data_IF_707760522535
#
_entry.id   IF_707760522535
#
_cell.length_a   1.000
_cell.length_b   1.000
_cell.length_c   1.000
_cell.angle_alpha   90.00
_cell.angle_beta   90.00
_cell.angle_gamma   90.00
#
_symmetry.space_group_name_H-M   'P 1'
#
loop_
_entity.id
_entity.type
_entity.pdbx_description
1 polymer ?
#
# COMPACT_ATOMS: atom_id res chain seq x y z
N UNK A 1 15.71 0.03 0.65
CA UNK A 1 16.74 -0.84 1.54
C UNK A 1 16.33 -1.26 2.66
N UNK A 2 16.16 -0.51 3.67
CA UNK A 2 15.61 -1.28 5.04
C UNK A 2 14.84 -2.62 5.13
N UNK A 3 13.70 -2.65 4.00
CA UNK A 3 12.79 -3.83 4.83
C UNK A 3 13.94 -4.84 4.17
N UNK A 4 14.36 -4.89 2.74
CA UNK A 4 15.13 -5.81 2.38
C UNK A 4 16.12 -6.35 3.56
N UNK A 5 16.76 -5.55 3.73
CA UNK A 5 17.91 -5.87 5.10
C UNK A 5 16.81 -6.57 6.03
N UNK A 6 15.78 -5.85 6.71
CA UNK A 6 14.79 -6.40 7.94
C UNK A 6 14.44 -7.92 7.05
N UNK A 7 13.91 -7.86 5.92
CA UNK A 7 13.56 -9.28 5.70
C UNK A 7 14.44 -10.16 5.87
N UNK A 8 15.75 -10.16 5.45
CA UNK A 8 16.97 -10.83 5.15
C UNK A 8 17.27 -11.31 6.78
N UNK A 9 17.10 -10.47 7.68
CA UNK A 9 17.14 -10.50 9.16
C UNK A 9 16.61 -11.77 9.93
N UNK A 10 15.04 -11.10 9.62
CA UNK A 10 14.20 -11.84 9.77
C UNK A 10 13.35 -13.26 9.55
N UNK A 11 14.22 -13.63 8.36
CA UNK A 11 13.93 -14.50 7.67
C UNK A 11 12.15 -14.38 7.16
N UNK A 12 11.77 -13.22 6.70
CA UNK A 12 10.52 -13.23 6.09
C UNK A 12 10.88 -13.55 4.16
N UNK A 13 9.89 -14.42 4.08
CA UNK A 13 10.39 -14.85 2.29
C UNK A 13 9.82 -13.35 1.63
N UNK A 14 10.74 -12.91 0.73
CA UNK A 14 10.95 -11.96 -0.13
C UNK A 14 11.60 -12.65 -1.33
N UNK A 15 11.49 -11.76 -2.78
CA UNK A 15 12.22 -11.64 -3.84
C UNK A 15 12.55 -10.41 -4.23
N UNK A 16 13.44 -9.96 -5.09
CA UNK A 16 13.67 -9.11 -5.82
C UNK A 16 13.57 -9.76 -7.24
N UNK A 17 12.18 -9.48 -7.75
CA UNK A 17 11.72 -10.16 -9.14
C UNK A 17 11.93 -9.03 -10.08
N UNK A 18 12.25 -7.83 -9.94
CA UNK A 18 12.30 -7.17 -10.64
C UNK A 18 10.47 -6.12 -11.32
N UNK A 19 10.46 -5.39 -11.61
CA UNK A 19 9.23 -4.73 -12.49
C UNK A 19 9.89 -4.15 -13.80
N UNK A 20 9.00 -4.34 -14.72
CA UNK A 20 9.03 -3.85 -15.94
C UNK A 20 7.63 -2.54 -16.07
N UNK A 21 8.23 -1.17 -16.43
CA UNK A 21 6.66 -0.43 -16.39
C UNK A 21 6.45 -0.11 -18.26
N UNK A 22 5.20 -0.54 -18.64
CA UNK A 22 5.44 -0.88 -20.53
C UNK A 22 4.67 0.29 -20.87
N UNK A 23 4.96 0.52 -21.82
CA UNK A 23 4.36 1.62 -22.90
C UNK A 23 3.94 0.56 -24.18
N UNK A 24 2.78 0.51 -24.40
CA UNK A 24 2.09 0.22 -25.11
C UNK A 24 2.04 0.40 -26.64
N UNK A 25 2.12 2.16 -26.78
CA UNK A 25 2.29 2.92 -27.85
C UNK A 25 3.17 3.62 -27.94
N UNK A 26 3.67 4.08 -29.17
CA UNK A 26 4.65 5.17 -29.42
C UNK A 26 4.16 6.42 -28.33
N UNK A 27 3.41 6.87 -28.22
CA UNK A 27 2.34 8.28 -27.56
C UNK A 27 2.75 8.15 -26.18
N UNK A 28 2.87 6.74 -25.84
CA UNK A 28 3.32 6.69 -24.33
C UNK A 28 4.76 6.65 -23.57
N UNK A 29 5.57 7.08 -24.72
CA UNK A 29 6.84 6.41 -24.13
C UNK A 29 7.45 7.57 -23.56
N UNK A 30 6.75 9.17 -23.85
CA UNK A 30 7.04 10.58 -23.26
C UNK A 30 6.54 9.92 -21.18
N UNK A 31 5.56 9.41 -21.59
CA UNK A 31 5.21 9.11 -19.73
C UNK A 31 6.25 8.65 -19.04
N UNK A 32 7.01 7.74 -20.04
CA UNK A 32 7.84 6.55 -19.69
C UNK A 32 9.17 7.31 -19.14
N UNK A 33 8.96 8.45 -20.24
CA UNK A 33 10.15 9.53 -19.55
C UNK A 33 10.39 10.12 -18.41
N UNK A 34 9.13 10.81 -18.25
CA UNK A 34 9.01 11.28 -16.93
C UNK A 34 8.82 11.20 -15.99
N UNK A 35 8.27 9.79 -15.93
CA UNK A 35 8.61 8.65 -14.95
C UNK A 35 9.57 8.58 -14.46
N UNK A 36 10.65 8.21 -15.58
CA UNK A 36 12.12 8.24 -15.34
C UNK A 36 12.98 9.26 -14.60
N UNK A 37 12.69 10.41 -15.45
CA UNK A 37 13.09 11.62 -14.68
C UNK A 37 12.65 12.22 -13.01
N UNK A 38 11.33 11.95 -12.80
CA UNK A 38 10.52 11.85 -11.66
C UNK A 38 11.86 10.77 -10.55
N UNK A 39 11.35 9.81 -11.20
CA UNK A 39 12.31 8.80 -10.32
C UNK A 39 14.00 9.43 -9.82
N UNK A 40 14.61 9.33 -11.09
CA UNK A 40 15.88 10.17 -10.69
C UNK A 40 15.46 11.35 -9.91
N UNK A 41 15.01 12.52 -9.68
CA UNK A 41 14.71 13.48 -8.90
C UNK A 41 14.52 13.02 -7.27
N UNK A 42 13.85 11.61 -7.24
CA UNK A 42 13.56 10.97 -5.71
C UNK A 42 14.81 10.34 -5.30
N UNK A 43 15.61 10.07 -5.76
CA UNK A 43 17.01 8.99 -5.83
C UNK A 43 16.85 7.60 -6.09
N UNK A 44 16.17 7.48 -7.45
CA UNK A 44 15.72 6.11 -7.68
C UNK A 44 16.41 6.27 -9.31
N UNK A 45 17.32 5.73 -9.51
CA UNK A 45 18.84 5.85 -10.51
C UNK A 45 19.09 4.12 -10.67
N UNK A 46 18.43 3.55 -10.43
CA UNK A 46 19.01 2.02 -10.98
C UNK A 46 17.60 1.98 -12.33
N UNK A 47 16.50 2.53 -12.33
CA UNK A 47 15.76 2.61 -13.73
C UNK A 47 16.72 1.98 -15.17
N UNK A 48 16.42 1.28 -15.70
CA UNK A 48 16.97 1.13 -16.95
C UNK A 48 15.48 1.26 -18.54
N UNK A 49 16.62 1.71 -19.12
CA UNK A 49 15.25 1.71 -20.23
C UNK A 49 15.79 0.54 -21.69
N UNK A 50 14.34 -0.56 -21.87
CA UNK A 50 14.48 -0.99 -22.61
C UNK A 50 13.61 -1.03 -23.91
N UNK A 51 14.55 -1.33 -24.84
CA UNK A 51 13.48 -1.55 -26.45
C UNK A 51 12.53 -2.54 -26.40
N UNK A 52 11.45 -2.91 -27.02
CA UNK A 52 10.66 -3.94 -27.58
C UNK A 52 11.69 -5.74 -27.24
N UNK A 53 12.96 -5.99 -27.71
CA UNK A 53 13.62 -7.05 -28.20
C UNK A 53 14.10 -7.15 -26.76
N UNK A 54 14.56 -6.07 -26.13
CA UNK A 54 15.46 -6.78 -24.75
C UNK A 54 13.95 -6.62 -23.51
N UNK A 55 12.82 -6.34 -23.86
CA UNK A 55 11.79 -6.71 -23.26
C UNK A 55 11.01 -7.90 -23.45
N UNK A 56 10.93 -8.39 -24.95
CA UNK A 56 10.35 -9.86 -25.46
C UNK A 56 11.45 -10.80 -24.31
N UNK A 57 12.75 -10.48 -24.41
CA UNK A 57 13.89 -11.63 -23.98
C UNK A 57 13.73 -11.71 -22.71
N UNK A 58 13.26 -10.92 -21.75
CA UNK A 58 12.78 -10.73 -20.30
C UNK A 58 11.44 -11.34 -19.83
N UNK A 59 10.65 -10.76 -20.71
CA UNK A 59 9.01 -11.66 -20.86
C UNK A 59 8.36 -11.59 -22.27
N UNK A 60 8.38 -12.57 -22.38
CA UNK A 60 8.09 -13.06 -23.77
C UNK A 60 6.65 -13.15 -24.53
N UNK A 61 5.79 -12.92 -23.75
CA UNK A 61 4.50 -12.73 -23.52
C UNK A 61 4.01 -11.05 -23.32
N UNK A 62 5.05 -10.08 -22.99
CA UNK A 62 4.80 -8.63 -23.13
C UNK A 62 5.01 -8.03 -24.60
N UNK A 63 3.69 -7.71 -24.75
CA UNK A 63 3.50 -6.39 -26.24
C UNK A 63 3.88 -4.92 -25.44
N UNK A 64 4.65 -4.63 -25.88
CA UNK A 64 5.12 -2.95 -25.75
C UNK A 64 6.48 -2.20 -27.06
N UNK A 65 6.16 -1.04 -27.01
CA UNK A 65 7.12 -0.54 -27.78
C UNK A 65 8.34 -0.47 -26.84
N UNK A 66 8.41 0.06 -25.95
CA UNK A 66 9.16 0.48 -25.06
C UNK A 66 9.02 -0.06 -23.32
N UNK A 67 9.97 -0.35 -22.16
CA UNK A 67 9.85 0.12 -20.96
C UNK A 67 10.62 0.50 -19.92
N UNK A 68 10.47 0.41 -19.00
CA UNK A 68 11.49 0.69 -17.71
C UNK A 68 11.56 -0.43 -17.11
N UNK A 69 12.46 -1.15 -16.68
CA UNK A 69 13.33 -2.16 -15.88
C UNK A 69 13.48 -1.09 -14.63
N UNK A 70 12.70 -1.69 -13.27
CA UNK A 70 12.76 -1.34 -12.14
C UNK A 70 13.82 -2.76 -11.74
N UNK A 71 15.04 -3.25 -11.28
CA UNK A 71 15.46 -4.37 -10.97
C UNK A 71 15.75 -4.16 -9.26
N UNK A 72 15.58 -3.27 -8.58
CA UNK A 72 15.20 -3.28 -7.15
C UNK A 72 13.93 -3.66 -6.84
N UNK A 73 13.11 -3.57 -7.24
CA UNK A 73 11.30 -3.96 -7.06
C UNK A 73 11.59 -5.64 -6.72
N UNK A 74 10.35 -5.30 -5.94
CA UNK A 74 10.32 -7.14 -5.34
C UNK A 74 9.07 -7.40 -4.71
N UNK A 75 8.83 -8.41 -4.37
CA UNK A 75 7.89 -8.84 -3.97
C UNK A 75 8.28 -9.77 -2.17
N UNK A 76 7.09 -9.72 -1.65
CA UNK A 76 7.54 -9.97 0.31
C UNK A 76 6.34 -10.69 0.21
N UNK A 77 6.36 -11.77 1.45
CA UNK A 77 5.43 -12.28 2.40
C UNK A 77 4.90 -11.32 3.57
N UNK A 78 3.76 -10.54 2.97
CA UNK A 78 3.73 -9.49 3.81
C UNK A 78 2.92 -9.97 5.41
N UNK A 79 2.20 -11.10 5.29
CA UNK A 79 2.21 -11.84 6.73
C UNK A 79 3.08 -12.18 7.62
N UNK A 80 4.07 -13.06 6.78
CA UNK A 80 5.19 -12.91 7.85
C UNK A 80 6.43 -12.25 7.79
N UNK A 81 5.63 -10.61 7.53
CA UNK A 81 6.84 -9.37 7.96
C UNK A 81 5.90 -8.96 8.73
N UNK A 82 4.50 -8.74 8.88
CA UNK A 82 3.26 -8.84 10.45
C UNK A 82 3.79 -9.18 11.26
N UNK A 83 3.91 -10.85 11.19
CA UNK A 83 4.14 -11.35 12.51
C UNK A 83 5.66 -11.56 12.54
N UNK A 84 7.08 -11.17 11.66
CA UNK A 84 8.40 -10.73 11.97
C UNK A 84 8.29 -9.47 13.11
N UNK A 85 7.22 -8.06 12.52
CA UNK A 85 7.23 -6.77 13.61
C UNK A 85 6.33 -7.69 15.03
N UNK A 86 5.48 -8.12 15.12
CA UNK A 86 5.11 -8.84 16.56
C UNK A 86 6.03 -9.14 16.72
N UNK A 87 6.49 -10.37 16.64
CA UNK A 87 7.96 -10.76 17.80
C UNK A 87 8.36 -9.72 17.99
N UNK A 88 9.02 -9.27 16.95
CA UNK A 88 9.78 -8.00 17.53
C UNK A 88 9.56 -7.05 18.87
N UNK A 89 8.20 -6.85 18.61
CA UNK A 89 7.34 -5.69 19.55
C UNK A 89 7.34 -6.40 20.81
N UNK A 90 6.78 -7.63 21.13
CA UNK A 90 6.43 -8.58 22.25
C UNK A 90 8.13 -8.73 22.88
N UNK A 91 8.97 -9.38 21.74
CA UNK A 91 10.57 -9.75 22.56
C UNK A 91 11.05 -7.90 23.28
N UNK A 92 10.61 -6.93 22.98
CA UNK A 92 10.71 -6.24 23.68
C UNK A 92 9.27 -5.13 24.79
N UNK A 93 8.64 -6.58 25.36
CA UNK A 93 7.40 -6.39 26.20
C UNK A 93 6.35 -5.74 25.68
N UNK A 94 6.10 -5.24 24.35
CA UNK A 94 4.88 -4.78 23.52
C UNK A 94 3.62 -6.38 23.97
N UNK A 95 2.25 -5.52 24.15
CA UNK A 95 1.59 -7.20 24.54
C UNK A 95 0.13 -6.55 23.16
N UNK A 96 -0.34 -7.35 22.27
CA UNK A 96 -0.95 -7.46 21.79
C UNK A 96 -2.48 -7.95 22.26
N UNK A 97 -3.23 -7.34 21.76
CA UNK A 97 -4.90 -7.51 22.15
C UNK A 97 -5.61 -7.56 20.81
N UNK A 98 -6.12 -8.82 20.36
CA UNK A 98 -7.14 -9.28 19.42
C UNK A 98 -8.73 -8.65 19.83
N UNK A 99 -8.94 -8.25 18.95
CA UNK A 99 -10.72 -7.97 19.21
C UNK A 99 -11.04 -7.44 20.52
N UNK A 100 -10.05 -6.31 20.70
CA UNK A 100 -10.09 -5.64 21.29
C UNK A 100 -10.41 -3.78 20.26
N UNK A 101 -11.76 -3.73 20.41
CA UNK A 101 -11.71 -2.38 19.81
C UNK A 101 -11.87 -1.27 20.16
N UNK A 102 -10.71 -0.11 20.34
CA UNK A 102 -10.87 1.26 20.72
C UNK A 102 -12.57 1.84 20.09
N UNK A 103 -13.20 2.46 21.23
CA UNK A 103 -14.61 2.81 20.77
C UNK A 103 -14.58 4.11 21.21
N UNK A 104 -13.93 4.93 21.82
CA UNK A 104 -13.57 5.65 22.35
C UNK A 104 -12.51 6.46 23.14
N UNK A 105 -12.28 7.65 23.22
CA UNK A 105 -11.04 8.20 23.95
C UNK A 105 -11.23 9.54 24.60
N UNK A 106 -10.62 10.03 25.37
CA UNK A 106 -10.46 11.21 26.03
C UNK A 106 -9.33 11.59 26.42
N UNK A 107 -8.77 13.41 26.30
CA UNK A 107 -7.97 13.55 26.14
C UNK A 107 -8.22 14.47 27.90
N UNK A 108 -6.86 14.24 28.75
CA UNK A 108 -6.81 14.58 30.04
C UNK A 108 -5.62 15.06 30.05
N UNK A 109 -5.50 15.80 31.80
CA UNK A 109 -4.36 16.07 32.21
C UNK A 109 -2.77 15.07 32.15
N UNK A 110 -3.52 13.77 32.42
CA UNK A 110 -2.94 12.76 33.15
C UNK A 110 -2.77 12.40 31.71
N UNK A 111 -2.93 11.94 30.72
CA UNK A 111 -2.90 11.43 29.09
C UNK A 111 -4.19 11.23 28.20
N UNK A 112 -4.08 9.98 27.52
CA UNK A 112 -5.54 10.28 26.48
C UNK A 112 -5.88 8.74 27.32
N UNK A 113 -7.42 9.27 27.64
CA UNK A 113 -8.11 7.68 28.37
C UNK A 113 -8.89 6.68 26.93
N UNK A 114 -8.45 6.19 27.05
CA UNK A 114 -9.11 5.19 25.84
C UNK A 114 -10.09 3.75 26.58
N UNK A 115 -11.12 3.81 25.95
CA UNK A 115 -12.27 2.62 25.86
C UNK A 115 -12.01 1.78 24.91
N UNK A 116 -11.64 0.81 25.46
CA UNK A 116 -11.35 -0.81 24.48
C UNK A 116 -12.95 -1.29 25.03
N UNK A 117 -13.42 -1.85 24.15
CA UNK A 117 -14.46 -2.72 23.80
C UNK A 117 -13.84 -4.16 24.02
N UNK A 118 -15.06 -5.25 23.78
CA UNK A 118 -14.26 -6.88 23.27
C UNK A 118 -15.02 -7.55 24.41
N UNK A 119 -13.94 -9.04 24.22
CA UNK A 119 -14.31 -9.81 25.36
C UNK A 119 -14.02 -9.17 26.37
N UNK A 120 -12.99 -9.05 27.34
CA UNK A 120 -12.44 -7.96 28.01
C UNK A 120 -12.27 -6.55 28.50
N UNK A 121 -13.69 -5.40 27.99
CA UNK A 121 -13.94 -4.35 28.35
C UNK A 121 -13.17 -3.88 29.24
N UNK A 122 -12.17 -2.51 28.63
CA UNK A 122 -11.15 -2.00 29.69
C UNK A 122 -11.20 -1.37 29.11
N UNK A 123 -10.87 0.18 30.25
CA UNK A 123 -10.53 1.21 30.27
C UNK A 123 -9.35 1.27 30.64
N UNK A 124 -8.21 2.56 29.42
CA UNK A 124 -6.51 2.69 29.88
C UNK A 124 -6.41 4.16 29.81
N UNK A 125 -5.39 4.53 30.71
CA UNK A 125 -4.80 6.12 30.41
C UNK A 125 -3.50 5.48 29.90
N UNK A 126 -2.80 6.17 28.73
CA UNK A 126 -2.08 6.18 27.77
C UNK A 126 -0.96 7.67 28.15
N UNK A 127 0.42 7.63 27.76
CA UNK A 127 1.11 8.70 27.94
C UNK A 127 1.04 8.69 26.32
N UNK A 128 0.82 8.17 25.78
CA UNK A 128 1.07 8.48 24.13
C UNK A 128 0.19 7.48 23.19
N UNK A 129 -0.62 7.72 22.16
CA UNK A 129 -1.65 7.01 21.64
C UNK A 129 -0.78 7.60 20.06
N UNK A 130 -1.10 6.05 19.25
CA UNK A 130 -0.83 6.14 17.80
C UNK A 130 -1.97 5.76 16.99
N UNK A 131 -2.94 6.56 16.70
CA UNK A 131 -3.78 5.75 15.91
C UNK A 131 -3.32 5.68 14.35
N UNK A 132 -2.93 4.24 14.17
CA UNK A 132 -2.55 3.56 12.93
C UNK A 132 -3.81 2.45 12.53
N UNK A 133 -4.94 2.86 12.75
CA UNK A 133 -6.51 2.45 12.38
C UNK A 133 -6.78 2.30 10.97
N UNK A 134 -5.56 2.43 10.16
CA UNK A 134 -6.27 2.05 8.24
C UNK A 134 -7.25 2.89 8.03
N UNK A 135 -8.38 2.21 7.21
CA UNK A 135 -9.72 2.66 7.00
C UNK A 135 -10.38 3.39 8.51
N UNK A 136 -10.29 2.92 9.36
CA UNK A 136 -11.09 3.49 10.90
C UNK A 136 -10.35 4.74 11.37
N UNK A 137 -9.02 5.29 10.81
CA UNK A 137 -8.36 6.30 11.29
C UNK A 137 -9.35 7.16 11.48
N UNK A 138 -9.85 7.88 10.37
CA UNK A 138 -10.27 8.97 11.21
C UNK A 138 -11.64 8.44 11.74
N UNK A 139 -12.19 7.80 12.13
CA UNK A 139 -13.41 7.50 12.66
C UNK A 139 -12.87 7.23 14.03
N UNK A 140 -11.81 6.69 14.38
CA UNK A 140 -10.95 6.20 15.72
C UNK A 140 -10.30 7.88 16.29
N UNK A 141 -10.25 8.78 15.69
CA UNK A 141 -9.58 10.37 15.93
C UNK A 141 -11.33 11.09 16.19
N UNK A 142 -12.15 10.88 15.45
CA UNK A 142 -13.48 11.40 15.79
C UNK A 142 -14.06 11.09 17.14
N UNK A 143 -13.59 9.47 17.71
CA UNK A 143 -14.07 9.22 19.16
C UNK A 143 -13.14 9.72 20.07
N UNK A 144 -12.29 10.62 19.89
CA UNK A 144 -11.46 11.18 20.82
C UNK A 144 -11.78 12.42 21.19
N UNK A 145 -12.75 12.90 22.54
CA UNK A 145 -13.18 13.64 22.77
C UNK A 145 -11.86 14.44 23.24
N UNK A 146 -11.67 16.09 22.92
CA UNK A 146 -11.05 16.93 23.12
C UNK A 146 -10.32 17.56 21.52
N UNK A 147 -10.19 16.19 20.60
CA UNK A 147 -9.61 16.50 19.04
C UNK A 147 -10.16 17.07 18.76
N UNK A 148 -10.00 18.35 17.73
CA UNK A 148 -10.66 19.21 17.08
C UNK A 148 -11.09 18.49 15.66
N UNK A 149 -12.88 18.80 15.33
CA UNK A 149 -12.78 17.60 14.18
C UNK A 149 -12.68 18.08 13.00
N UNK A 150 -12.83 20.03 12.61
CA UNK A 150 -11.79 19.66 11.46
C UNK A 150 -10.55 20.05 11.28
N UNK A 151 -10.01 19.10 12.04
CA UNK A 151 -8.47 18.88 12.35
C UNK A 151 -8.72 17.48 11.17
N UNK A 152 -9.73 16.27 11.27
CA UNK A 152 -9.35 14.84 11.04
C UNK A 152 -10.07 14.65 9.62
N UNK A 153 -9.64 14.41 8.58
CA UNK A 153 -10.26 14.63 7.48
C UNK A 153 -10.99 13.25 7.05
N UNK A 154 -11.75 13.61 6.53
CA UNK A 154 -13.10 12.74 6.25
C UNK A 154 -12.48 11.70 4.85
N UNK A 155 -13.49 10.35 5.52
CA UNK A 155 -13.02 9.16 5.35
C UNK A 155 -13.64 8.89 4.02
N UNK A 156 -12.84 8.43 2.57
CA UNK A 156 -13.27 7.60 1.47
C UNK A 156 -12.28 6.68 0.98
N UNK A 157 -13.57 5.28 0.72
CA UNK A 157 -12.47 4.11 0.32
C UNK A 157 -12.56 3.99 -1.23
N UNK A 158 -11.38 3.49 -1.77
CA UNK A 158 -11.16 3.10 -2.95
C UNK A 158 -10.80 1.43 -3.04
N UNK A 159 -11.66 0.98 -3.46
CA UNK A 159 -11.56 -0.49 -3.54
C UNK A 159 -11.11 -0.91 -4.80
N UNK A 160 -10.23 -1.48 -5.16
CA UNK A 160 -9.27 -2.12 -5.54
C UNK A 160 -9.57 -3.44 -5.96
N UNK A 161 -10.38 -4.21 -6.99
CA UNK A 161 -10.28 -5.64 -7.34
C UNK A 161 -9.07 -6.36 -7.78
N UNK A 162 -8.59 -7.78 -7.76
CA UNK A 162 -8.03 -8.38 -8.10
C UNK A 162 -8.60 -9.81 -8.68
N UNK A 163 -8.42 -10.00 -9.84
CA UNK A 163 -8.17 -11.31 -10.66
C UNK A 163 -7.17 -12.14 -10.51
N UNK A 164 -7.34 -13.59 -10.04
CA UNK A 164 -6.06 -14.83 -10.68
C UNK A 164 -6.26 -14.93 -12.19
N UNK A 165 -4.67 -15.35 -12.68
CA UNK A 165 -4.87 -16.58 -13.80
C UNK A 165 -4.34 -17.17 -13.73
N UNK A 166 -5.45 -18.52 -14.13
CA UNK A 166 -5.59 -19.78 -13.69
C UNK A 166 -4.75 -20.39 -15.07
N UNK A 167 -4.20 -21.40 -14.32
CA UNK A 167 -3.08 -22.30 -14.86
C UNK A 167 -1.59 -21.55 -15.17
N UNK A 168 -1.50 -20.93 -16.60
CA UNK A 168 -0.34 -20.46 -17.18
C UNK A 168 0.25 -19.20 -16.00
N UNK A 169 1.63 -19.67 -15.83
CA UNK A 169 2.33 -18.62 -15.14
C UNK A 169 3.77 -17.94 -16.18
N UNK A 170 2.94 -16.91 -17.07
CA UNK A 170 3.65 -16.46 -17.76
C UNK A 170 4.60 -15.14 -17.77
N UNK A 171 4.69 -15.16 -16.62
CA UNK A 171 5.06 -13.78 -15.96
C UNK A 171 6.21 -14.41 -15.00
N UNK A 172 7.66 -13.91 -15.18
CA UNK A 172 8.37 -13.87 -14.10
C UNK A 172 9.12 -12.20 -13.21
N UNK A 173 8.53 -11.36 -13.60
CA UNK A 173 8.78 -10.14 -13.30
C UNK A 173 7.28 -9.11 -13.15
N UNK A 174 7.00 -8.41 -11.91
CA UNK A 174 5.86 -7.37 -12.25
C UNK A 174 5.68 -6.76 -13.34
N UNK A 175 4.37 -6.84 -13.81
CA UNK A 175 4.21 -5.48 -15.12
C UNK A 175 3.03 -4.46 -15.13
N UNK A 176 3.68 -3.52 -15.11
CA UNK A 176 2.92 -2.36 -15.08
C UNK A 176 2.80 -1.47 -16.18
N UNK A 177 1.55 -1.49 -16.65
CA UNK A 177 1.15 -0.62 -18.11
C UNK A 177 1.59 0.99 -17.52
N UNK A 178 2.19 2.10 -18.22
CA UNK A 178 2.01 3.36 -17.99
C UNK A 178 0.50 3.85 -17.06
N UNK A 179 0.69 4.86 -16.30
CA UNK A 179 -0.77 5.23 -16.09
C UNK A 179 -1.29 5.96 -16.82
N UNK A 180 -2.69 5.40 -16.94
CA UNK A 180 -3.47 6.15 -18.13
C UNK A 180 -4.10 7.43 -17.49
N UNK A 181 -5.11 8.56 -18.31
CA UNK A 181 -5.36 9.38 -17.43
C UNK A 181 -6.94 9.10 -16.52
N UNK A 182 -7.02 8.27 -16.31
CA UNK A 182 -8.29 7.53 -15.81
C UNK A 182 -8.32 6.27 -14.75
N UNK A 183 -7.14 6.09 -14.66
CA UNK A 183 -6.62 5.11 -13.67
C UNK A 183 -5.20 4.47 -13.59
N UNK A 184 -4.90 3.60 -12.69
CA UNK A 184 -3.50 3.41 -12.87
C UNK A 184 -3.24 2.17 -13.68
N UNK A 185 -3.88 1.71 -14.38
CA UNK A 185 -3.64 0.58 -15.09
C UNK A 185 -3.97 -0.94 -14.46
N UNK A 186 -4.28 -1.31 -15.19
CA UNK A 186 -4.38 -3.26 -14.07
C UNK A 186 -2.83 -4.08 -14.40
N UNK A 187 -2.27 -4.22 -13.45
CA UNK A 187 -0.88 -5.07 -13.07
C UNK A 187 -0.84 -5.95 -13.30
N UNK A 188 0.07 -6.82 -13.34
CA UNK A 188 0.60 -7.96 -13.41
C UNK A 188 1.47 -7.62 -12.26
N UNK A 189 0.40 -8.90 -10.96
CA UNK A 189 1.73 -9.31 -10.09
C UNK A 189 1.48 -10.39 -10.19
N UNK A 190 2.71 -11.26 -9.02
CA UNK A 190 2.43 -12.39 -9.04
C UNK A 190 3.10 -12.50 -7.45
N UNK A 191 3.02 -13.92 -6.96
CA UNK A 191 3.22 -14.19 -5.65
C UNK A 191 4.10 -14.89 -5.69
N UNK A 192 4.86 -15.44 -4.45
CA UNK A 192 6.27 -16.05 -4.33
C UNK A 192 6.19 -17.19 -4.77
N UNK A 193 4.98 -18.03 -4.93
CA UNK A 193 4.61 -19.28 -5.70
C UNK A 193 4.72 -19.03 -7.01
N UNK A 194 4.70 -17.81 -7.53
CA UNK A 194 4.32 -17.75 -8.95
C UNK A 194 2.84 -17.36 -9.79
N UNK A 195 1.76 -17.29 -8.63
CA UNK A 195 0.66 -17.29 -9.07
C UNK A 195 0.49 -16.35 -9.54
N UNK A 196 -0.18 -15.40 -10.50
CA UNK A 196 -0.09 -14.37 -11.47
C UNK A 196 -1.51 -13.69 -11.21
N UNK A 197 -1.79 -12.72 -10.73
CA UNK A 197 -2.73 -11.54 -10.31
C UNK A 197 -2.72 -10.36 -11.27
N UNK A 198 -4.25 -10.27 -11.75
CA UNK A 198 -3.90 -8.47 -11.94
C UNK A 198 -5.24 -7.49 -11.60
N UNK A 199 -4.90 -6.58 -11.87
CA UNK A 199 -5.14 -5.47 -10.80
C UNK A 199 -4.09 -4.28 -9.86
N UNK A 200 -5.01 -3.89 -9.47
CA UNK A 200 -6.19 -3.17 -9.00
C UNK A 200 -7.32 -2.52 -10.11
N UNK A 201 -7.94 -2.79 -10.26
CA UNK A 201 -8.44 -1.70 -10.69
C UNK A 201 -9.03 -0.66 -9.81
N UNK A 202 -10.02 0.43 -10.32
CA UNK A 202 -10.72 1.31 -9.01
C UNK A 202 -12.22 1.48 -9.08
N UNK A 203 -12.37 0.91 -7.87
CA UNK A 203 -14.17 1.25 -7.59
C UNK A 203 -14.69 2.07 -6.50
N UNK A 204 -15.07 3.02 -6.71
CA UNK A 204 -15.20 3.87 -5.19
C UNK A 204 -16.90 3.61 -4.49
N UNK A 205 -16.80 3.11 -3.00
CA UNK A 205 -17.50 2.14 -2.45
C UNK A 205 -17.95 3.39 -0.75
N UNK A 206 -19.11 3.48 -0.19
CA UNK A 206 -19.42 4.04 0.50
C UNK A 206 -19.32 3.41 1.70
N UNK A 207 -19.36 2.07 1.85
CA UNK A 207 -19.20 1.15 2.67
C UNK A 207 -17.96 0.30 2.49
N UNK A 208 -17.42 -0.37 3.82
CA UNK A 208 -15.79 -1.61 3.20
C UNK A 208 -16.75 -2.89 3.39
N UNK A 209 -16.65 -3.11 1.54
CA UNK A 209 -17.35 -4.59 1.32
C UNK A 209 -15.37 -5.00 0.40
N UNK A 210 -15.15 -6.10 0.70
CA UNK A 210 -14.23 -6.55 0.22
C UNK A 210 -14.75 -8.26 -1.09
N UNK A 211 -15.92 -8.19 -1.10
CA UNK A 211 -16.55 -8.76 -2.13
C UNK A 211 -16.38 -8.36 -3.82
N UNK A 212 -15.35 -9.28 -4.28
CA UNK A 212 -15.14 -9.40 -6.13
C UNK A 212 -16.15 -9.59 -6.95
N UNK A 213 -16.64 -8.25 -7.42
CA UNK A 213 -17.63 -8.12 -8.72
C UNK A 213 -17.09 -8.92 -9.68
N UNK A 214 -17.66 -10.26 -10.33
CA UNK A 214 -17.30 -11.39 -11.19
C UNK A 214 -17.72 -10.36 -12.72
N UNK A 215 -18.48 -9.43 -12.52
CA UNK A 215 -19.18 -8.80 -13.89
C UNK A 215 -18.44 -7.37 -14.26
N UNK A 216 -16.64 -7.18 -13.43
CA UNK A 216 -16.35 -6.81 -13.79
C UNK A 216 -14.84 -7.05 -14.37
N UNK A 217 -14.56 -8.37 -14.58
CA UNK A 217 -13.85 -9.00 -15.46
C UNK A 217 -13.95 -8.57 -16.97
N UNK A 218 -14.67 -8.14 -17.15
CA UNK A 218 -14.87 -7.92 -19.13
C UNK A 218 -13.62 -6.00 -19.45
N UNK A 219 -13.71 -5.47 -18.16
CA UNK A 219 -13.02 -4.52 -18.29
C UNK A 219 -11.37 -4.49 -18.20
N UNK A 220 -11.07 -5.88 -17.22
CA UNK A 220 -10.06 -6.47 -17.04
C UNK A 220 -9.25 -7.12 -18.42
N UNK A 221 -10.11 -7.67 -19.13
CA UNK A 221 -9.30 -8.46 -20.56
C UNK A 221 -9.16 -7.27 -21.48
N UNK A 222 -9.77 -6.41 -21.40
CA UNK A 222 -9.27 -4.91 -22.41
C UNK A 222 -8.15 -4.37 -21.92
N UNK A 223 -8.00 -4.32 -21.09
CA UNK A 223 -6.85 -3.42 -20.63
C UNK A 223 -5.51 -3.97 -20.51
N UNK A 224 -6.04 -5.30 -19.75
CA UNK A 224 -4.71 -6.54 -19.85
C UNK A 224 -3.60 -6.88 -21.16
N UNK A 225 -4.93 -6.84 -22.15
CA UNK A 225 -4.76 -7.54 -23.55
C UNK A 225 -3.83 -6.11 -24.42
N UNK A 226 -3.34 -5.24 -23.74
CA UNK A 226 -3.00 -4.15 -24.51
C UNK A 226 -1.79 -4.75 -24.13
N UNK A 227 -1.37 -5.24 -22.97
CA UNK A 227 0.17 -5.89 -23.18
C UNK A 227 0.39 -7.04 -22.95
N UNK A 228 -0.31 -7.74 -22.73
CA UNK A 228 -0.32 -8.95 -22.93
C UNK A 228 -1.78 -9.23 -23.68
N UNK A 229 -1.71 -9.85 -24.99
CA UNK A 229 -2.45 -10.61 -26.10
C UNK A 229 -2.58 -11.81 -25.94
N UNK A 230 -1.96 -12.18 -24.99
CA UNK A 230 -2.41 -14.05 -25.29
C UNK A 230 -3.10 -14.25 -24.25
N UNK A 231 -3.77 -13.33 -23.07
CA UNK A 231 -4.94 -13.50 -22.51
C UNK A 231 -6.31 -14.23 -23.39
N UNK A 232 -6.26 -15.93 -22.68
CA UNK A 232 -7.92 -16.48 -23.56
C UNK A 232 -8.87 -15.47 -22.49
N UNK A 233 -9.90 -15.64 -23.27
CA UNK A 233 -11.53 -15.54 -22.35
C UNK A 233 -12.01 -16.73 -21.57
N UNK A 234 -12.22 -16.18 -20.38
CA UNK A 234 -12.60 -16.93 -18.96
C UNK A 234 -11.23 -17.41 -18.35
N UNK A 235 -9.96 -17.22 -18.80
CA UNK A 235 -8.72 -17.77 -17.93
C UNK A 235 -8.36 -16.55 -16.65
N UNK A 236 -9.53 -15.87 -16.71
CA UNK A 236 -9.06 -14.79 -15.46
C UNK A 236 -10.93 -15.26 -14.28
N UNK A 237 -10.18 -15.40 -13.06
CA UNK A 237 -10.93 -15.15 -12.09
C UNK A 237 -11.25 -14.75 -10.80
N UNK A 238 -12.44 -14.17 -10.25
CA UNK A 238 -12.32 -13.26 -8.92
C UNK A 238 -10.77 -13.81 -7.97
N UNK A 239 -10.42 -12.79 -7.58
CA UNK A 239 -9.28 -13.10 -6.26
C UNK A 239 -9.86 -12.36 -5.27
N UNK A 240 -9.06 -11.54 -5.01
CA UNK A 240 -8.99 -10.63 -3.80
C UNK A 240 -9.63 -9.17 -4.41
N UNK A 241 -10.34 -8.60 -2.85
CA UNK A 241 -9.87 -7.24 -3.44
C UNK A 241 -9.32 -6.53 -1.84
N UNK A 242 -8.88 -5.05 -2.22
CA UNK A 242 -8.19 -4.12 -1.42
C UNK A 242 -8.76 -3.08 -0.86
N UNK A 243 -9.14 -2.27 -0.14
CA UNK A 243 -9.68 -0.84 0.14
C UNK A 243 -8.41 -0.06 0.85
N UNK A 244 -8.54 1.04 0.19
CA UNK A 244 -7.47 2.47 -0.23
C UNK A 244 -8.25 3.17 1.26
N UNK A 245 -7.47 3.70 2.15
CA UNK A 245 -8.00 4.34 3.29
C UNK A 245 -7.53 6.21 2.02
N UNK A 246 -8.69 6.31 1.40
CA UNK A 246 -8.11 7.72 1.14
C UNK A 246 -9.13 8.58 2.09
N UNK A 247 -8.58 10.26 1.55
CA UNK A 247 -8.81 11.54 2.31
C UNK A 247 -9.32 12.91 1.75
N UNK A 248 -9.69 12.22 0.08
CA UNK A 248 -10.20 13.36 -0.47
C UNK A 248 -11.00 11.90 -1.59
N UNK A 249 -12.06 13.22 -2.01
CA UNK A 249 -13.62 12.21 -2.97
C UNK A 249 -12.62 12.07 -4.34
N UNK A 250 -13.33 11.09 -5.27
CA UNK A 250 -13.03 10.74 -6.32
C UNK A 250 -12.91 11.80 -7.12
N UNK A 251 -11.82 11.73 -8.11
CA UNK A 251 -11.49 13.30 -9.09
C UNK A 251 -10.38 14.40 -8.28
N UNK A 252 -10.23 14.24 -7.07
CA UNK A 252 -9.36 14.94 -6.35
C UNK A 252 -8.12 14.63 -6.44
N UNK A 253 -6.97 15.75 -6.49
CA UNK A 253 -5.47 15.22 -6.91
C UNK A 253 -5.26 13.98 -5.43
N UNK A 254 -4.38 13.08 -6.37
CA UNK A 254 -4.16 12.31 -4.85
C UNK A 254 -3.23 13.12 -3.39
N UNK A 255 -3.91 12.68 -2.47
CA UNK A 255 -2.88 13.21 -1.16
C UNK A 255 -1.68 12.53 -0.65
N UNK A 256 -0.91 12.94 -0.18
CA UNK A 256 0.36 12.22 0.52
C UNK A 256 -0.46 11.27 2.09
N UNK A 257 0.60 10.48 2.42
CA UNK A 257 0.57 10.52 3.75
C UNK A 257 0.74 11.73 4.60
N UNK A 258 -0.50 11.42 6.18
CA UNK A 258 -1.22 12.43 7.02
C UNK A 258 -0.30 11.47 8.38
N UNK A 259 0.79 12.31 8.70
CA UNK A 259 1.35 11.94 10.19
C UNK A 259 0.96 13.29 10.85
N UNK A 260 0.38 13.16 11.30
CA UNK A 260 -0.52 14.47 12.43
C UNK A 260 -0.07 14.43 13.38
N UNK A 261 1.11 15.11 14.48
CA UNK A 261 1.12 14.92 15.45
C UNK A 261 1.00 16.21 16.56
N UNK A 262 1.48 16.36 17.80
CA UNK A 262 0.95 17.25 18.36
C UNK A 262 1.52 18.74 18.09
N UNK A 263 1.84 19.35 16.95
CA UNK A 263 2.57 20.03 16.49
C UNK A 263 1.02 20.10 15.56
N UNK A 264 0.21 19.83 15.04
CA UNK A 264 -0.73 20.19 14.05
C UNK A 264 -1.79 20.10 14.55
N UNK A 265 -2.22 19.33 15.61
CA UNK A 265 -3.81 19.68 16.28
C UNK A 265 -3.41 19.87 18.00
N UNK A 266 -2.24 20.25 18.73
CA UNK A 266 -1.86 20.76 20.04
C UNK A 266 -2.32 19.60 21.27
N UNK A 267 -2.16 18.23 20.97
CA UNK A 267 -2.39 17.56 22.17
C UNK A 267 -1.30 16.75 21.95
N UNK A 268 -0.81 16.83 23.03
CA UNK A 268 0.50 16.00 23.25
C UNK A 268 -0.13 14.34 23.70
N UNK A 269 1.26 13.66 22.96
CA UNK A 269 1.01 12.00 23.24
C UNK A 269 0.33 11.70 21.81
N UNK A 270 -0.18 12.33 21.26
CA UNK A 270 -0.86 12.09 20.06
C UNK A 270 -0.63 12.01 18.57
N UNK A 271 -0.78 10.92 18.14
CA UNK A 271 -0.09 10.75 16.74
C UNK A 271 -1.27 10.00 15.62
N UNK A 272 -1.96 10.70 14.56
CA UNK A 272 -2.68 9.93 13.69
C UNK A 272 -1.89 9.72 12.87
N UNK A 273 -2.45 8.47 11.90
CA UNK A 273 -2.05 8.21 10.55
C UNK A 273 -2.82 8.27 9.54
N UNK A 274 -3.04 9.40 8.58
CA UNK A 274 -4.55 8.72 7.96
C UNK A 274 -4.09 8.72 6.44
N UNK A 275 -4.73 8.18 5.29
CA UNK A 275 -4.12 8.12 4.27
C UNK A 275 -2.67 7.15 3.94
N UNK A 276 -2.10 6.56 5.05
CA UNK A 276 -1.45 5.31 4.49
C UNK A 276 -2.03 4.08 3.49
N UNK A 277 -1.74 4.42 2.53
CA UNK A 277 -1.98 3.21 1.09
C UNK A 277 -0.35 2.98 0.33
N UNK A 278 -0.83 2.53 -0.54
CA UNK A 278 0.48 2.03 -1.25
C UNK A 278 1.53 3.37 -1.41
N UNK A 279 2.69 3.00 -1.05
CA UNK A 279 3.53 2.33 -0.94
C UNK A 279 4.02 2.49 0.78
N UNK A 280 2.49 2.22 1.60
CA UNK A 280 3.04 2.32 2.84
C UNK A 280 3.11 0.64 3.13
N UNK A 281 3.42 0.18 3.08
CA UNK A 281 3.79 -1.12 3.84
C UNK A 281 5.60 -1.30 3.17
N UNK A 282 6.02 -0.40 2.42
CA UNK A 282 7.10 -0.37 1.94
C UNK A 282 8.03 0.54 2.94
N UNK A 283 6.85 1.83 3.27
CA UNK A 283 7.69 2.81 3.99
C UNK A 283 7.58 2.81 5.37
N UNK A 284 6.68 1.75 5.89
CA UNK A 284 6.48 1.15 6.91
C UNK A 284 7.55 1.66 7.94
N UNK A 285 8.47 0.79 7.75
CA UNK A 285 9.73 1.70 9.15
C UNK A 285 10.44 2.72 8.90
N UNK A 286 9.94 3.70 8.01
CA UNK A 286 10.64 4.81 8.37
C UNK A 286 9.49 5.47 8.33
N UNK A 287 7.73 5.52 8.02
CA UNK A 287 6.68 6.32 9.07
C UNK A 287 6.76 5.94 10.86
N UNK A 288 7.32 4.61 11.05
CA UNK A 288 7.44 4.39 12.28
C UNK A 288 8.93 5.38 12.96
N UNK A 289 9.92 5.93 12.31
CA UNK A 289 10.80 6.43 13.09
C UNK A 289 10.35 7.71 12.91
N UNK A 290 9.21 8.66 11.91
CA UNK A 290 8.25 9.82 12.18
C UNK A 290 7.58 9.67 13.44
N UNK A 291 7.00 9.17 13.47
CA UNK A 291 5.95 8.82 14.31
C UNK A 291 6.72 8.97 15.73
N UNK A 292 7.91 8.19 15.46
CA UNK A 292 8.74 8.13 17.15
C UNK A 292 8.86 9.41 17.29
N UNK A 293 9.28 10.10 16.44
CA UNK A 293 10.40 11.67 16.63
C UNK A 293 8.95 12.31 16.46
N UNK A 294 7.91 12.35 16.08
CA UNK A 294 6.46 13.19 16.38
C UNK A 294 6.10 13.59 18.25
N UNK A 295 6.60 11.67 18.51
CA UNK A 295 6.54 11.63 20.01
C UNK A 295 7.86 12.17 20.93
N UNK A 296 8.31 12.64 20.15
CA UNK A 296 9.30 12.82 21.05
C UNK A 296 10.40 11.95 21.70
N UNK A 297 10.83 11.02 21.00
CA UNK A 297 11.94 9.67 21.17
C UNK A 297 12.19 9.46 19.38
N UNK A 298 13.03 10.49 19.35
CA UNK A 298 14.43 10.39 18.38
C UNK A 298 14.79 9.38 17.79
N UNK A 299 14.76 8.55 16.62
CA UNK A 299 15.59 7.37 16.52
C UNK A 299 16.78 7.63 15.74
N UNK A 300 17.57 7.43 15.81
CA UNK A 300 18.93 7.33 14.94
C UNK A 300 18.21 7.15 13.90
N UNK A 301 18.61 7.87 12.87
CA UNK A 301 18.56 7.12 11.53
C UNK A 301 19.77 6.33 11.06
N UNK A 302 19.48 4.94 11.13
CA UNK A 302 21.05 4.51 10.28
C UNK A 302 20.97 4.67 8.76
N UNK A 303 22.30 4.89 9.10
CA UNK A 303 23.34 5.77 7.62
C UNK A 303 22.77 4.67 7.17
#
# INVERSE_FOLDING_TARGET
>A
HLLYAYCAERGVPHRRCGKLIVAASEAQRATLQQIRTKAAANGVDDLRWLDRAAVHALEPEVACVAALHSPSTGIIDSHALMLAYQGDAEDRGAMIAFHAPVTSGRITDDGIELEVAGHDPMRLCAQSVVNSAGLHAPAVAHAIEGLTPELIPTAYFAKGNYYTLSGARPFSHLVYPVPEQAGLGIHVTIDLGGQVRFGPDVEWIDAIDYDVDPGRAAGFYDAIRQYYPGLRDGAIEPGYAGIRPKIGPQGAQAADFVIQGPRDHGVAGLVNLFAIESPGLTAAQVLAQEVASALGHPVSRAA
#
